data_IF_527017547883
#
_entry.id   IF_527017547883
#
_cell.length_a   1.000
_cell.length_b   1.000
_cell.length_c   1.000
_cell.angle_alpha   90.00
_cell.angle_beta   90.00
_cell.angle_gamma   90.00
#
_symmetry.space_group_name_H-M   'P 1'
#
loop_
_entity.id
_entity.type
_entity.pdbx_description
1 polymer ?
#
# COMPACT_ATOMS: atom_id res chain seq x y z
N UNK A 1 4.71 4.93 -5.24
CA UNK A 1 4.61 3.51 -5.72
C UNK A 1 4.13 2.43 -5.04
N UNK A 2 4.83 2.10 -4.02
CA UNK A 2 4.36 0.96 -3.02
C UNK A 2 2.81 1.48 -1.95
N UNK A 3 3.06 2.71 -2.01
CA UNK A 3 1.94 3.73 -1.09
C UNK A 3 0.55 3.15 -2.11
N UNK A 4 0.16 3.10 -3.53
CA UNK A 4 -0.73 2.96 -4.16
C UNK A 4 -1.42 1.54 -4.03
N UNK A 5 -0.13 0.39 -3.99
CA UNK A 5 -0.77 -0.69 -3.10
C UNK A 5 -0.86 -1.18 -2.57
N UNK A 6 -0.37 -0.43 -1.40
CA UNK A 6 -1.08 -0.75 0.15
C UNK A 6 -2.23 -0.09 0.04
N UNK A 7 -2.65 1.30 -0.31
CA UNK A 7 -3.81 1.98 -0.50
C UNK A 7 -5.31 0.73 -0.95
N UNK A 8 -4.86 -0.17 -1.74
CA UNK A 8 -5.67 -1.31 -2.74
C UNK A 8 -6.00 -2.21 -1.97
N UNK A 9 -4.77 -2.51 -0.69
CA UNK A 9 -4.30 -3.97 0.03
C UNK A 9 -3.90 -5.24 -0.77
N UNK A 10 -2.97 -4.61 -1.85
CA UNK A 10 -2.44 -5.56 -3.12
C UNK A 10 -0.74 -5.39 -2.70
N UNK A 11 -0.23 -6.56 -3.01
CA UNK A 11 1.05 -6.70 -2.96
C UNK A 11 2.01 -5.86 -4.41
N UNK A 12 2.93 -5.61 -4.58
CA UNK A 12 3.33 -5.26 -6.35
C UNK A 12 3.60 -6.34 -6.63
N UNK A 13 3.42 -7.36 -6.63
CA UNK A 13 3.39 -8.43 -7.70
C UNK A 13 2.04 -8.37 -8.56
N UNK A 14 1.03 -7.68 -7.69
CA UNK A 14 -0.32 -7.75 -8.29
C UNK A 14 -0.61 -7.50 -9.68
N UNK A 15 -1.20 -8.50 -10.37
CA UNK A 15 -1.86 -8.30 -11.42
C UNK A 15 -2.74 -7.22 -12.13
N UNK A 16 -2.52 -6.67 -13.71
CA UNK A 16 -3.53 -4.99 -13.62
C UNK A 16 -4.83 -5.85 -13.72
N UNK A 17 -5.61 -7.20 -13.74
CA UNK A 17 -6.90 -7.79 -13.56
C UNK A 17 -7.03 -7.55 -12.30
N UNK A 18 -5.97 -8.23 -11.04
CA UNK A 18 -6.33 -7.95 -9.50
C UNK A 18 -6.47 -6.58 -8.94
N UNK A 19 -6.03 -5.93 -9.89
CA UNK A 19 -5.89 -4.05 -8.96
C UNK A 19 -7.35 -3.66 -9.69
N UNK A 20 -7.95 -3.76 -11.16
CA UNK A 20 -9.31 -3.09 -11.35
C UNK A 20 -10.02 -4.51 -10.65
N UNK A 21 -9.60 -5.55 -10.09
CA UNK A 21 -10.89 -6.21 -9.24
C UNK A 21 -11.13 -5.36 -7.80
N UNK A 22 -9.69 -4.95 -7.25
CA UNK A 22 -10.16 -4.62 -5.64
C UNK A 22 -10.48 -3.21 -5.91
N UNK A 23 -10.21 -2.52 -7.34
CA UNK A 23 -10.42 -1.64 -7.24
C UNK A 23 -11.96 -0.99 -7.10
N UNK A 24 -12.35 -1.86 -8.45
CA UNK A 24 -14.23 -2.27 -8.30
C UNK A 24 -15.11 -2.39 -7.01
N UNK A 25 -14.32 -3.43 -6.02
CA UNK A 25 -14.78 -3.88 -4.79
C UNK A 25 -14.67 -2.60 -3.48
N UNK A 26 -13.38 -2.23 -4.04
CA UNK A 26 -13.12 -0.98 -2.76
C UNK A 26 -14.52 0.90 -2.95
N UNK A 27 -14.47 0.42 -3.95
CA UNK A 27 -15.49 1.67 -5.16
C UNK A 27 -16.93 1.24 -4.80
N UNK A 28 -17.07 0.11 -4.76
CA UNK A 28 -18.44 -0.37 -3.86
C UNK A 28 -18.71 -0.20 -2.24
N UNK A 29 -17.70 -0.21 -1.78
CA UNK A 29 -17.66 -0.27 -0.61
C UNK A 29 -17.82 1.52 0.55
N UNK A 30 -16.95 2.07 -0.66
CA UNK A 30 -16.79 3.72 0.07
C UNK A 30 -17.08 4.13 -1.49
N UNK A 31 -18.44 4.66 -0.62
CA UNK A 31 -19.50 5.13 -1.73
C UNK A 31 -18.59 7.27 -1.60
N UNK A 32 -18.77 7.82 -2.59
CA UNK A 32 -18.35 9.07 -2.56
C UNK A 32 -19.01 10.28 -1.67
N UNK A 33 -20.47 9.59 -1.23
CA UNK A 33 -21.11 10.61 -0.57
C UNK A 33 -20.87 10.63 0.71
N UNK A 34 -20.26 9.27 1.36
CA UNK A 34 -20.23 8.68 2.77
C UNK A 34 -18.28 9.03 3.14
N UNK A 35 -17.69 8.41 2.31
CA UNK A 35 -16.04 8.75 2.13
C UNK A 35 -15.33 9.42 1.54
N UNK A 36 -15.22 10.08 1.30
CA UNK A 36 -14.82 11.36 -0.31
C UNK A 36 -13.72 11.09 -0.37
N UNK A 37 -12.52 11.33 0.77
CA UNK A 37 -11.09 11.80 1.04
C UNK A 37 -10.68 10.09 0.42
N UNK A 38 -11.27 8.70 1.49
CA UNK A 38 -10.97 7.56 1.08
C UNK A 38 -11.17 7.42 -0.57
N UNK A 39 -12.46 7.74 -0.66
CA UNK A 39 -12.54 7.23 -2.55
C UNK A 39 -11.61 7.67 -3.40
N UNK A 40 -11.11 9.21 -2.91
CA UNK A 40 -10.19 10.10 -3.87
C UNK A 40 -9.07 9.04 -3.74
N UNK A 41 -8.39 8.82 -2.97
CA UNK A 41 -7.33 8.11 -2.62
C UNK A 41 -6.88 6.58 -3.18
N UNK A 42 -8.29 5.87 -3.04
CA UNK A 42 -8.75 4.85 -4.14
C UNK A 42 -8.16 5.15 -5.49
N UNK A 43 -9.01 6.07 -5.91
CA UNK A 43 -9.32 6.24 -7.33
C UNK A 43 -7.74 6.69 -7.85
N UNK A 44 -6.84 7.59 -7.15
CA UNK A 44 -5.40 8.00 -7.38
C UNK A 44 -4.81 6.59 -7.57
N UNK A 45 -4.92 5.82 -6.35
CA UNK A 45 -3.88 4.39 -6.60
C UNK A 45 -4.28 3.62 -7.71
N UNK A 46 -5.51 3.52 -8.15
CA UNK A 46 -5.96 2.48 -9.15
C UNK A 46 -5.61 3.28 -10.70
N UNK A 47 -5.21 4.67 -11.09
CA UNK A 47 -5.07 5.57 -11.71
C UNK A 47 -3.68 5.58 -11.91
N UNK A 48 -2.78 5.29 -11.29
CA UNK A 48 -1.15 5.32 -10.70
C UNK A 48 -0.96 3.84 -11.43
N UNK A 49 -1.41 2.80 -11.08
CA UNK A 49 -0.92 0.87 -11.52
C UNK A 49 -2.12 0.23 -12.48
N UNK A 50 -3.25 1.16 -13.16
CA UNK A 50 -3.84 0.45 -14.55
C UNK A 50 -3.46 0.22 -15.17
N UNK A 51 -2.01 0.56 -15.78
CA UNK A 51 -1.32 0.04 -16.44
C UNK A 51 -0.04 0.18 -16.81
N UNK A 52 0.88 -0.65 -17.39
CA UNK A 52 2.56 -0.90 -17.76
C UNK A 52 2.71 1.11 -17.67
N UNK A 53 2.14 1.46 -18.62
CA UNK A 53 3.16 3.07 -18.76
C UNK A 53 2.50 3.70 -17.43
N UNK A 54 1.50 3.89 -17.23
CA UNK A 54 0.97 4.13 -16.03
C UNK A 54 1.85 3.76 -14.53
N UNK A 55 2.16 2.50 -14.51
CA UNK A 55 3.34 2.49 -13.41
C UNK A 55 4.42 2.63 -13.70
N UNK A 56 5.05 2.89 -14.95
CA UNK A 56 6.45 3.44 -15.20
C UNK A 56 6.41 4.49 -14.88
N UNK A 57 5.26 6.08 -15.58
CA UNK A 57 5.27 7.07 -15.40
C UNK A 57 5.23 7.42 -13.52
N UNK A 58 4.37 6.34 -12.79
CA UNK A 58 4.68 6.93 -11.19
C UNK A 58 5.68 6.72 -10.51
N UNK A 59 6.52 5.29 -11.27
CA UNK A 59 8.18 5.29 -11.22
C UNK A 59 8.83 5.84 -11.04
N UNK A 60 9.00 6.89 -12.40
CA UNK A 60 9.75 7.57 -13.13
C UNK A 60 9.06 9.48 -11.88
N UNK A 61 8.05 9.44 -11.99
CA UNK A 61 8.03 10.63 -11.41
C UNK A 61 6.91 10.88 -10.27
N UNK A 62 6.46 9.68 -9.12
CA UNK A 62 5.82 9.57 -8.73
C UNK A 62 6.50 10.27 -7.07
N UNK A 63 8.13 10.32 -7.33
CA UNK A 63 8.59 10.43 -6.48
C UNK A 63 8.66 12.51 -6.28
N UNK A 64 8.57 12.98 -7.50
CA UNK A 64 8.28 14.34 -7.73
C UNK A 64 7.30 14.76 -7.34
N UNK A 65 6.34 14.31 -6.71
CA UNK A 65 4.87 14.70 -6.62
C UNK A 65 5.03 14.27 -5.05
N UNK A 66 5.70 13.69 -4.48
CA UNK A 66 6.26 13.76 -3.13
C UNK A 66 7.38 14.44 -3.09
N UNK A 67 6.72 15.56 -3.25
CA UNK A 67 8.56 16.85 -3.11
C UNK A 67 8.68 16.76 -0.99
N UNK A 68 7.77 15.72 -0.34
CA UNK A 68 7.81 16.14 0.76
C UNK A 68 7.84 14.52 1.44
N UNK A 69 9.10 14.21 1.64
CA UNK A 69 9.73 12.85 2.26
C UNK A 69 8.09 12.60 3.43
N UNK A 70 8.43 13.24 4.31
CA UNK A 70 7.82 12.75 5.83
C UNK A 70 6.12 12.53 5.20
N UNK A 71 5.10 12.95 4.22
CA UNK A 71 4.62 13.08 3.65
C UNK A 71 4.11 11.71 3.02
N UNK A 72 5.08 11.15 2.26
CA UNK A 72 5.31 9.94 1.65
C UNK A 72 5.32 8.94 2.77
N UNK A 73 6.09 9.10 3.98
CA UNK A 73 6.20 8.32 5.26
C UNK A 73 4.82 8.08 5.50
N UNK A 74 4.29 9.03 6.07
CA UNK A 74 3.16 9.02 6.90
C UNK A 74 1.68 8.19 5.86
N UNK A 75 1.98 8.56 4.92
CA UNK A 75 1.02 7.97 4.08
C UNK A 75 1.11 6.09 3.83
N UNK A 76 2.42 5.75 4.18
CA UNK A 76 3.10 4.11 4.50
C UNK A 76 2.79 4.00 5.65
N UNK A 77 2.64 4.38 6.52
CA UNK A 77 2.62 3.92 7.93
C UNK A 77 1.12 4.14 8.16
N UNK A 78 -0.13 5.02 7.80
CA UNK A 78 -1.09 4.60 7.23
C UNK A 78 -1.74 3.61 6.34
N UNK A 79 -1.02 3.43 5.35
CA UNK A 79 -1.42 2.42 4.57
C UNK A 79 -1.07 0.62 4.97
N UNK A 80 -0.37 0.86 5.89
CA UNK A 80 -0.35 -0.46 7.06
C UNK A 80 0.14 0.00 8.29
N UNK A 81 -0.99 -0.52 8.89
CA UNK A 81 -0.15 0.04 10.83
C UNK A 81 0.50 -1.36 10.72
N UNK A 82 1.53 -0.51 11.15
CA UNK A 82 2.66 -2.04 11.84
C UNK A 82 2.59 -2.19 12.93
N UNK A 83 1.96 -3.33 13.40
CA UNK A 83 1.49 -3.90 14.22
C UNK A 83 3.16 -4.30 14.77
N UNK A 84 2.93 -3.25 16.12
CA UNK A 84 4.18 -3.62 16.81
C UNK A 84 4.16 -4.89 17.40
N UNK A 85 4.62 -5.93 16.77
CA UNK A 85 4.50 -7.27 17.36
C UNK A 85 5.97 -7.53 18.12
N UNK A 86 5.61 -7.14 19.48
CA UNK A 86 6.68 -7.16 20.45
C UNK A 86 7.02 -8.69 20.78
N UNK A 87 8.16 -9.56 20.02
CA UNK A 87 8.21 -10.35 19.92
C UNK A 87 8.69 -10.67 21.39
N UNK A 88 8.05 -11.68 22.31
CA UNK A 88 8.19 -12.13 23.67
C UNK A 88 9.73 -12.59 24.19
N UNK A 89 10.30 -12.35 25.04
CA UNK A 89 11.46 -12.98 25.36
C UNK A 89 11.67 -14.13 25.05
N UNK A 90 10.77 -15.17 25.26
CA UNK A 90 10.82 -16.45 25.13
C UNK A 90 10.96 -16.68 23.79
N UNK A 91 9.82 -15.90 22.76
CA UNK A 91 10.21 -16.16 21.33
C UNK A 91 11.47 -15.90 20.86
N UNK A 92 11.90 -14.55 21.60
CA UNK A 92 12.97 -14.48 20.93
C UNK A 92 14.60 -15.46 21.55
N UNK A 93 14.25 -16.10 22.60
CA UNK A 93 15.62 -17.37 23.07
C UNK A 93 15.02 -18.67 22.19
N UNK A 94 13.49 -18.79 21.92
CA UNK A 94 13.52 -20.00 20.82
C UNK A 94 13.78 -19.62 19.39
N UNK A 95 14.52 -18.92 18.78
CA UNK A 95 14.80 -18.33 17.25
C UNK A 95 16.39 -18.26 17.85
N UNK A 96 16.91 -18.01 18.68
CA UNK A 96 18.41 -18.20 18.89
C UNK A 96 18.71 -19.77 19.12
N UNK A 97 17.94 -20.13 19.47
CA UNK A 97 18.04 -21.74 19.97
C UNK A 97 18.02 -22.64 18.54
N UNK A 98 17.69 -21.74 17.56
CA UNK A 98 17.30 -22.61 16.00
C UNK A 98 17.91 -22.34 14.96
N UNK A 99 19.36 -21.26 15.25
CA UNK A 99 20.31 -20.80 14.50
C UNK A 99 21.24 -21.46 15.26
N UNK A 100 21.67 -22.42 15.61
CA UNK A 100 22.57 -23.26 16.21
C UNK A 100 23.03 -24.70 15.99
N UNK A 101 21.44 -25.15 15.12
CA UNK A 101 21.24 -26.51 14.98
C UNK A 101 21.60 -26.34 13.46
#
# INVERSE_FOLDING_TARGET
MLVHYLVLGLPPSATGEEIRRRYLELVRAHRPGEEPERFQQITAAYEALKDDRARVRTALFGMAAYGDFELALDALVQARPARREMPGLQTLLAAEGKLHA
#
